data_IF_066313143322
#
_entry.id   IF_066313143322
#
_cell.length_a   1.000
_cell.length_b   1.000
_cell.length_c   1.000
_cell.angle_alpha   90.00
_cell.angle_beta   90.00
_cell.angle_gamma   90.00
#
_symmetry.space_group_name_H-M   'P 1'
#
loop_
_entity.id
_entity.type
_entity.pdbx_description
1 polymer ?
#
# COMPACT_ATOMS: atom_id res chain seq x y z
N UNK A 1 -1.03 -23.25 45.13
CA UNK A 1 -0.09 -22.84 44.86
C UNK A 1 -0.09 -22.33 43.81
N UNK A 2 -0.26 -20.42 43.71
CA UNK A 2 -0.37 -19.47 43.33
C UNK A 2 1.06 -19.56 43.37
N UNK A 3 1.36 -19.37 41.57
CA UNK A 3 2.95 -18.86 41.44
C UNK A 3 2.96 -17.81 41.72
N UNK A 4 4.57 -17.31 42.21
CA UNK A 4 4.90 -15.69 42.40
C UNK A 4 4.28 -15.05 41.22
N UNK A 5 4.11 -13.58 41.47
CA UNK A 5 4.11 -12.86 39.93
C UNK A 5 5.25 -12.17 39.75
N UNK A 6 6.11 -12.29 38.66
CA UNK A 6 7.06 -11.89 38.33
C UNK A 6 7.37 -10.67 38.46
N UNK A 7 7.63 -9.70 39.23
CA UNK A 7 7.97 -8.43 39.50
C UNK A 7 8.56 -7.83 38.30
N UNK A 8 7.67 -6.77 37.42
CA UNK A 8 8.75 -6.06 36.58
C UNK A 8 9.63 -5.55 36.97
N UNK A 9 10.72 -5.50 36.48
CA UNK A 9 11.75 -4.88 36.55
C UNK A 9 11.28 -3.27 36.61
N UNK A 10 12.07 -2.53 37.30
CA UNK A 10 11.62 -1.11 38.21
C UNK A 10 12.25 0.01 36.73
N UNK A 11 11.52 0.80 36.58
CA UNK A 11 11.92 1.62 34.93
C UNK A 11 13.59 2.18 35.12
N UNK A 12 14.23 2.21 34.47
CA UNK A 12 15.75 2.79 34.07
C UNK A 12 15.81 4.44 34.95
N UNK A 13 16.65 4.83 35.58
CA UNK A 13 17.02 5.66 36.17
C UNK A 13 17.28 7.03 34.88
N UNK A 14 16.73 8.20 34.56
CA UNK A 14 17.48 9.16 33.88
C UNK A 14 18.92 8.95 33.72
N UNK A 15 19.77 8.79 34.28
CA UNK A 15 20.84 8.15 34.07
C UNK A 15 21.58 7.33 33.66
N UNK A 16 20.87 6.06 33.83
CA UNK A 16 20.91 4.48 33.17
C UNK A 16 20.51 4.61 31.73
N UNK A 17 19.34 5.28 31.86
CA UNK A 17 18.66 6.00 30.16
C UNK A 17 19.69 6.25 29.64
N UNK A 18 20.15 7.43 29.82
CA UNK A 18 21.24 8.24 29.21
C UNK A 18 22.35 7.44 29.12
N UNK A 19 22.77 6.55 29.64
CA UNK A 19 23.85 6.01 29.48
C UNK A 19 23.77 5.33 28.13
N UNK A 20 22.39 4.11 28.25
CA UNK A 20 22.20 3.23 27.57
C UNK A 20 22.14 4.02 26.60
N UNK A 21 21.49 5.16 25.77
CA UNK A 21 21.62 6.17 24.34
C UNK A 21 22.54 5.92 24.17
N UNK A 22 23.61 7.05 25.25
CA UNK A 22 25.03 7.12 24.55
C UNK A 22 25.78 6.09 24.06
N UNK A 23 25.12 5.09 24.20
CA UNK A 23 26.19 3.97 24.06
C UNK A 23 25.50 3.63 22.07
N UNK A 24 24.30 3.47 22.09
CA UNK A 24 23.42 2.94 21.11
C UNK A 24 23.62 4.23 20.05
N UNK A 25 24.06 5.78 20.52
CA UNK A 25 24.02 6.54 19.43
C UNK A 25 26.01 6.79 19.08
N UNK A 26 26.42 6.25 19.78
CA UNK A 26 28.00 5.60 19.43
C UNK A 26 27.60 4.58 18.11
N UNK A 27 27.45 3.29 18.61
CA UNK A 27 27.44 2.37 17.87
C UNK A 27 26.89 2.84 16.44
N UNK A 28 25.31 3.92 16.21
CA UNK A 28 25.27 4.03 15.04
C UNK A 28 26.23 5.35 14.88
N UNK A 29 26.49 6.25 15.10
CA UNK A 29 28.06 6.54 14.48
C UNK A 29 28.99 5.73 13.78
N UNK A 30 29.41 4.54 14.95
CA UNK A 30 30.15 3.54 14.23
C UNK A 30 29.62 3.25 12.72
N UNK A 31 27.93 2.91 12.79
CA UNK A 31 27.54 2.18 11.73
C UNK A 31 27.59 3.21 10.52
N UNK A 32 27.37 4.21 10.64
CA UNK A 32 27.45 5.16 9.78
C UNK A 32 28.98 5.52 8.65
N UNK A 33 30.26 5.63 9.42
CA UNK A 33 31.51 5.02 9.25
C UNK A 33 31.96 3.85 8.48
N UNK A 34 31.48 3.00 8.57
CA UNK A 34 31.29 1.53 7.90
C UNK A 34 30.66 1.74 7.06
N UNK A 35 29.02 2.03 6.28
CA UNK A 35 28.14 2.82 5.68
C UNK A 35 29.23 3.20 4.72
N UNK A 36 29.50 4.06 5.17
CA UNK A 36 30.47 5.51 4.25
C UNK A 36 31.36 4.29 3.48
N UNK A 37 32.69 3.77 4.09
CA UNK A 37 33.64 2.31 4.32
C UNK A 37 33.51 2.03 2.96
N UNK A 38 32.29 0.86 2.93
CA UNK A 38 31.98 0.15 2.34
C UNK A 38 31.35 0.80 0.63
N UNK A 39 30.64 2.30 0.46
CA UNK A 39 30.17 3.34 -0.30
C UNK A 39 31.24 3.72 -1.35
N UNK A 40 32.29 3.71 -0.84
CA UNK A 40 33.85 4.88 -1.23
C UNK A 40 33.85 4.80 -2.93
N UNK A 41 33.65 3.36 -3.46
CA UNK A 41 33.53 3.30 -4.62
C UNK A 41 32.87 4.63 -5.26
N UNK A 42 31.07 4.20 -5.00
CA UNK A 42 30.29 4.94 -5.04
C UNK A 42 30.33 6.50 -5.35
N UNK A 43 30.47 6.92 -3.84
CA UNK A 43 30.93 8.02 -3.20
C UNK A 43 32.07 8.97 -4.13
N UNK A 44 33.29 8.43 -4.63
CA UNK A 44 33.99 8.48 -5.70
C UNK A 44 33.43 8.84 -6.74
N UNK A 45 32.48 8.23 -7.12
CA UNK A 45 31.67 8.68 -8.39
C UNK A 45 31.28 10.16 -8.16
N UNK A 46 30.63 10.77 -6.70
CA UNK A 46 29.93 11.73 -6.89
C UNK A 46 31.35 13.04 -6.79
N UNK A 47 30.71 13.84 -7.62
CA UNK A 47 31.98 15.14 -8.30
C UNK A 47 31.11 16.16 -7.80
N UNK A 48 32.17 17.44 -7.58
CA UNK A 48 31.89 18.79 -7.12
C UNK A 48 30.45 19.05 -5.86
N UNK A 49 30.04 20.15 -6.44
CA UNK A 49 28.61 20.59 -5.49
C UNK A 49 27.81 19.37 -4.50
N UNK A 50 28.30 17.96 -5.00
CA UNK A 50 27.34 17.33 -4.76
C UNK A 50 27.90 16.25 -3.89
N UNK A 51 29.06 16.01 -3.74
CA UNK A 51 30.12 15.25 -2.53
C UNK A 51 29.65 14.95 -1.48
N UNK A 52 29.57 15.85 -0.84
CA UNK A 52 28.67 16.09 0.79
C UNK A 52 27.63 15.80 1.06
N UNK A 53 26.55 15.67 -0.48
CA UNK A 53 25.32 15.47 -0.15
C UNK A 53 25.09 13.84 -0.67
N UNK A 54 26.29 13.35 -1.20
CA UNK A 54 26.26 11.93 -1.02
C UNK A 54 26.58 11.44 -0.19
N UNK A 55 27.51 11.86 0.85
CA UNK A 55 28.13 11.53 1.75
C UNK A 55 26.76 11.19 3.08
N UNK A 56 26.18 12.43 3.08
CA UNK A 56 24.95 12.77 3.80
C UNK A 56 24.26 11.56 3.55
N UNK A 57 23.51 11.04 2.39
CA UNK A 57 22.71 10.54 2.24
C UNK A 57 23.32 8.83 2.20
N UNK A 58 24.20 8.16 1.59
CA UNK A 58 24.70 7.38 2.42
C UNK A 58 24.49 7.16 3.82
N UNK A 59 24.56 8.28 4.96
CA UNK A 59 24.52 8.49 6.63
C UNK A 59 22.57 8.13 6.91
N UNK A 60 22.38 9.07 5.74
CA UNK A 60 20.42 8.85 5.92
C UNK A 60 20.20 7.66 5.77
N UNK A 61 20.49 6.79 4.30
CA UNK A 61 20.36 5.46 4.12
C UNK A 61 20.77 4.33 5.13
N UNK A 62 21.42 4.37 5.61
CA UNK A 62 22.34 3.84 7.08
C UNK A 62 21.45 3.92 7.53
N UNK A 63 20.84 5.27 8.44
CA UNK A 63 19.98 5.16 9.90
C UNK A 63 18.74 4.94 8.95
N UNK A 64 17.93 4.48 8.49
CA UNK A 64 16.80 4.60 7.74
C UNK A 64 16.68 2.93 7.53
N UNK A 65 17.90 2.10 7.41
CA UNK A 65 18.03 1.00 7.03
C UNK A 65 17.70 -0.14 8.85
N UNK A 66 17.82 1.11 9.75
CA UNK A 66 17.56 0.63 11.20
C UNK A 66 16.41 1.00 11.67
N UNK A 67 15.71 0.08 12.67
CA UNK A 67 14.83 0.12 13.82
C UNK A 67 15.16 0.81 14.80
N UNK A 68 14.99 2.20 14.35
CA UNK A 68 15.53 3.63 15.49
C UNK A 68 14.38 3.33 16.88
N UNK A 69 13.27 3.01 16.62
CA UNK A 69 12.02 3.85 17.37
C UNK A 69 12.27 3.49 18.45
N UNK A 70 13.18 2.35 19.17
CA UNK A 70 13.32 2.74 20.50
C UNK A 70 13.83 3.71 21.11
N UNK A 71 15.70 4.16 20.49
CA UNK A 71 16.28 5.29 20.55
C UNK A 71 15.36 6.82 20.25
N UNK A 72 14.16 6.68 19.46
CA UNK A 72 13.87 7.92 19.62
C UNK A 72 12.85 7.95 20.87
N UNK A 73 12.06 7.13 21.16
CA UNK A 73 11.33 7.11 22.15
C UNK A 73 12.26 7.64 23.79
N UNK A 74 13.13 6.57 23.68
CA UNK A 74 14.55 7.18 24.75
C UNK A 74 14.73 8.85 24.70
N UNK A 75 15.38 8.96 23.81
CA UNK A 75 15.99 10.55 23.13
C UNK A 75 14.65 11.66 23.54
N UNK A 76 13.18 11.37 23.01
CA UNK A 76 11.87 12.05 23.32
C UNK A 76 12.06 12.08 25.29
N UNK A 77 12.21 10.93 25.87
CA UNK A 77 11.61 10.82 27.49
C UNK A 77 12.83 11.97 28.20
N UNK A 78 13.94 11.87 26.83
CA UNK A 78 15.17 12.89 28.26
C UNK A 78 14.86 14.24 27.80
N UNK A 79 13.95 14.71 26.92
CA UNK A 79 14.01 15.52 26.46
C UNK A 79 14.78 16.05 25.05
N UNK A 80 15.45 15.13 25.09
CA UNK A 80 16.88 15.12 24.27
C UNK A 80 16.17 14.99 22.35
N UNK A 81 16.88 15.86 21.29
CA UNK A 81 15.68 15.64 19.90
C UNK A 81 16.05 14.30 19.45
N UNK A 82 14.93 13.83 19.03
CA UNK A 82 14.50 12.55 18.61
C UNK A 82 14.62 12.32 17.25
N UNK A 83 15.67 12.92 16.63
CA UNK A 83 16.33 12.59 15.23
C UNK A 83 15.55 13.15 14.17
N UNK A 84 14.25 13.27 14.82
CA UNK A 84 13.52 13.93 13.42
C UNK A 84 13.80 14.09 12.58
N UNK A 85 14.31 15.83 12.62
CA UNK A 85 14.79 16.26 11.03
C UNK A 85 16.44 16.38 10.91
N UNK A 86 16.69 15.19 10.74
CA UNK A 86 18.03 14.91 10.57
C UNK A 86 18.72 15.15 9.01
N UNK A 87 17.72 15.11 8.14
CA UNK A 87 18.13 14.50 6.91
C UNK A 87 19.22 15.91 6.17
N UNK A 88 19.21 17.12 6.99
CA UNK A 88 20.29 17.40 6.44
C UNK A 88 21.58 17.42 6.08
N UNK A 89 21.77 16.69 8.13
CA UNK A 89 23.16 16.74 8.45
C UNK A 89 23.51 15.48 9.92
N UNK A 90 23.27 14.15 8.77
CA UNK A 90 22.81 13.11 10.03
C UNK A 90 23.79 12.80 10.86
N UNK A 91 25.12 13.19 10.52
CA UNK A 91 26.61 12.61 11.53
C UNK A 91 26.75 13.62 12.67
N UNK A 92 25.79 15.21 12.28
CA UNK A 92 26.08 15.96 13.30
C UNK A 92 25.16 16.16 13.98
N UNK A 93 23.72 15.61 13.70
CA UNK A 93 22.79 15.77 14.58
C UNK A 93 23.32 14.30 15.79
N UNK A 94 23.27 13.32 15.38
CA UNK A 94 24.14 12.15 16.07
C UNK A 94 25.30 12.67 16.81
N UNK A 95 25.97 13.13 16.51
CA UNK A 95 27.61 14.15 17.60
C UNK A 95 26.99 15.25 18.72
N UNK A 96 25.65 15.95 18.44
CA UNK A 96 25.38 16.50 18.87
C UNK A 96 24.21 15.82 20.25
N UNK A 97 23.52 14.86 19.75
CA UNK A 97 23.05 13.96 20.78
C UNK A 97 23.93 13.63 21.46
N UNK A 98 24.95 12.66 20.94
CA UNK A 98 25.64 11.89 21.77
C UNK A 98 26.42 12.75 22.67
N UNK A 99 27.02 14.42 22.62
CA UNK A 99 27.68 15.09 23.34
C UNK A 99 26.08 15.79 24.53
N UNK A 100 24.89 16.18 23.79
CA UNK A 100 23.90 16.31 25.05
C UNK A 100 23.68 15.13 26.01
N UNK A 101 23.84 13.44 25.63
CA UNK A 101 23.53 12.82 26.64
C UNK A 101 24.82 12.59 27.75
N UNK A 102 25.91 12.88 26.38
CA UNK A 102 27.57 13.32 27.46
C UNK A 102 27.01 14.05 28.53
N UNK A 103 26.24 15.26 28.42
CA UNK A 103 26.65 16.43 29.76
C UNK A 103 25.33 15.91 30.21
N UNK A 104 24.29 15.13 30.24
CA UNK A 104 23.23 14.65 31.18
C UNK A 104 24.16 13.46 32.39
N UNK A 105 25.26 12.74 31.59
CA UNK A 105 25.71 11.76 32.36
C UNK A 105 27.28 12.56 33.64
N UNK A 106 27.15 13.93 32.96
CA UNK A 106 28.54 14.89 33.79
C UNK A 106 27.45 15.28 34.97
N UNK A 107 26.28 15.42 35.01
CA UNK A 107 25.16 16.33 35.73
C UNK A 107 25.04 15.15 36.84
N UNK A 108 24.74 14.02 36.95
CA UNK A 108 24.90 13.13 38.30
C UNK A 108 25.84 12.35 38.97
N UNK A 109 26.94 12.96 37.99
CA UNK A 109 28.63 12.58 38.65
C UNK A 109 28.72 13.92 39.80
N UNK A 110 28.84 13.19 40.84
CA UNK A 110 29.64 13.78 42.02
C UNK A 110 31.21 13.72 41.69
N UNK A 111 31.83 15.13 41.70
CA UNK A 111 33.01 15.37 41.65
C UNK A 111 34.20 13.98 41.55
N UNK A 112 34.38 14.18 40.48
CA UNK A 112 35.53 12.87 39.73
C UNK A 112 35.77 12.94 38.38
N UNK A 113 36.46 14.02 38.15
CA UNK A 113 36.97 14.08 36.39
C UNK A 113 38.47 12.99 36.28
N UNK A 114 37.84 12.20 35.84
CA UNK A 114 39.45 11.51 35.58
C UNK A 114 40.45 12.51 34.59
N UNK A 115 41.18 12.87 35.32
CA UNK A 115 42.65 13.77 34.72
C UNK A 115 43.40 12.26 34.03
N UNK A 116 42.60 12.47 33.00
CA UNK A 116 43.52 11.69 32.13
C UNK A 116 44.62 12.70 31.43
N UNK A 117 45.82 12.64 31.79
CA UNK A 117 47.08 13.80 31.38
C UNK A 117 46.81 14.22 30.20
N UNK A 118 46.76 15.83 29.82
CA UNK A 118 47.16 16.80 29.07
C UNK A 118 47.85 17.65 29.45
N UNK A 119 49.16 17.50 29.01
CA UNK A 119 50.62 18.02 29.20
C UNK A 119 50.34 19.41 29.75
N UNK A 120 51.32 19.23 30.61
CA UNK A 120 50.88 20.84 31.02
C UNK A 120 52.03 22.04 30.60
N UNK A 121 51.86 22.59 29.42
CA UNK A 121 52.55 23.57 28.79
C UNK A 121 51.94 25.45 29.81
N UNK A 122 53.28 25.35 30.78
CA UNK A 122 53.08 26.38 31.62
C UNK A 122 52.50 27.84 31.32
N UNK A 123 51.43 28.32 31.80
CA UNK A 123 51.23 29.76 32.60
C UNK A 123 50.29 30.18 33.46
N UNK A 124 50.56 30.70 34.92
CA UNK A 124 50.31 31.27 35.62
C UNK A 124 49.66 32.63 35.01
N UNK A 125 48.27 32.92 35.36
CA UNK A 125 47.95 34.61 35.98
C UNK A 125 46.37 34.71 36.30
N UNK A 126 46.19 35.21 37.24
CA UNK A 126 45.55 34.98 37.30
C UNK A 126 44.18 36.71 36.38
N UNK A 127 42.94 36.40 35.95
CA UNK A 127 42.37 36.92 36.01
C UNK A 127 40.72 36.88 36.24
N UNK A 128 39.36 37.62 37.00
CA UNK A 128 38.43 37.25 36.63
C UNK A 128 37.67 36.68 34.95
N UNK A 129 36.78 35.98 34.78
CA UNK A 129 36.00 35.43 33.67
C UNK A 129 35.83 36.43 33.41
N UNK A 130 35.81 37.61 32.55
CA UNK A 130 35.33 38.59 31.84
C UNK A 130 35.00 37.60 30.58
N UNK A 131 33.58 37.86 30.21
CA UNK A 131 32.74 37.34 29.06
C UNK A 131 33.63 36.19 28.19
N UNK A 132 32.43 35.34 28.20
CA UNK A 132 32.48 34.06 27.64
C UNK A 132 32.03 34.73 26.09
N UNK A 133 33.01 34.76 25.63
CA UNK A 133 32.61 35.42 23.71
C UNK A 133 32.24 33.76 23.14
N UNK A 134 30.51 33.29 23.06
CA UNK A 134 29.85 32.27 22.67
C UNK A 134 30.38 32.98 21.31
N UNK A 135 31.04 32.41 20.56
CA UNK A 135 30.95 32.16 19.31
C UNK A 135 29.30 32.17 18.95
N UNK A 136 28.78 32.97 17.66
CA UNK A 136 27.30 32.86 17.48
C UNK A 136 27.09 31.44 16.99
N UNK A 137 26.33 30.70 17.27
CA UNK A 137 25.94 29.48 16.89
C UNK A 137 25.40 29.90 15.10
N UNK A 138 25.59 29.31 14.47
CA UNK A 138 24.64 29.78 13.13
C UNK A 138 23.40 29.56 13.24
N UNK A 139 22.63 30.48 12.52
CA UNK A 139 21.18 30.31 13.07
C UNK A 139 21.03 29.72 11.64
N UNK A 140 21.12 28.76 11.06
CA UNK A 140 21.12 27.68 9.76
C UNK A 140 22.30 27.03 9.96
N UNK A 141 22.41 26.05 10.11
CA UNK A 141 23.47 24.83 9.18
C UNK A 141 23.49 24.92 7.51
N UNK A 142 24.39 24.96 7.24
CA UNK A 142 24.91 24.67 6.16
C UNK A 142 24.09 23.16 4.88
N UNK A 143 23.70 22.48 5.54
CA UNK A 143 23.11 21.42 5.21
C UNK A 143 21.24 21.88 4.96
N UNK A 144 21.03 22.27 6.14
CA UNK A 144 19.15 23.18 6.05
C UNK A 144 19.61 23.93 5.07
N UNK A 145 20.23 24.81 4.89
CA UNK A 145 20.26 26.08 3.59
C UNK A 145 20.33 24.87 2.47
N UNK A 146 21.10 24.33 2.13
CA UNK A 146 21.33 23.40 1.28
C UNK A 146 20.11 23.09 0.44
N UNK A 147 19.44 21.75 1.58
CA UNK A 147 18.07 20.76 1.48
C UNK A 147 16.98 22.64 1.11
N UNK A 148 17.13 23.17 1.84
CA UNK A 148 16.33 24.32 1.13
C UNK A 148 16.39 24.42 0.10
N UNK A 149 17.17 24.69 -0.38
CA UNK A 149 17.63 25.19 -2.30
C UNK A 149 17.77 24.23 -2.93
N UNK A 150 17.71 23.24 -2.37
CA UNK A 150 17.39 21.94 -3.72
C UNK A 150 15.78 21.69 -3.58
N UNK A 151 15.29 22.00 -3.06
CA UNK A 151 13.62 21.63 -2.14
C UNK A 151 13.20 22.39 -3.30
N UNK A 152 13.67 24.00 -3.74
CA UNK A 152 13.16 25.14 -4.17
C UNK A 152 13.18 24.47 -5.76
N UNK A 153 14.57 24.33 -6.06
CA UNK A 153 15.07 23.83 -7.14
C UNK A 153 14.26 22.27 -7.85
N UNK A 154 13.89 21.85 -7.15
CA UNK A 154 13.01 20.30 -8.03
C UNK A 154 11.63 20.59 -7.86
N UNK A 155 11.36 21.26 -6.70
CA UNK A 155 9.72 21.16 -6.46
C UNK A 155 8.99 22.63 -6.73
N UNK A 156 9.99 23.52 -6.81
CA UNK A 156 9.61 25.01 -6.92
C UNK A 156 9.48 26.10 -5.64
N UNK A 157 9.67 26.80 -5.56
CA UNK A 157 9.45 27.76 -4.54
C UNK A 157 7.92 27.49 -3.57
N UNK A 158 8.52 27.84 -2.18
CA UNK A 158 7.23 27.96 -0.85
C UNK A 158 6.42 28.47 -1.56
N UNK A 159 4.68 28.10 -1.14
CA UNK A 159 3.55 29.33 -1.66
C UNK A 159 3.67 30.38 -0.70
N UNK A 160 3.09 31.37 -0.30
CA UNK A 160 3.30 32.41 0.62
C UNK A 160 2.31 32.17 2.23
N UNK A 161 1.95 30.64 2.36
CA UNK A 161 0.64 30.16 3.57
C UNK A 161 1.48 28.70 3.60
N UNK A 162 2.75 28.29 2.97
CA UNK A 162 2.79 27.22 3.67
C UNK A 162 4.09 26.72 2.69
N UNK A 163 5.06 26.08 3.58
CA UNK A 163 6.61 25.28 3.07
C UNK A 163 6.34 24.32 2.45
N UNK A 164 5.48 23.42 2.54
CA UNK A 164 5.02 21.46 2.27
C UNK A 164 4.77 22.49 0.83
N UNK A 165 5.17 21.45 -0.41
CA UNK A 165 4.71 21.51 -1.73
C UNK A 165 3.66 19.94 -1.59
N UNK A 166 2.60 20.09 -2.44
CA UNK A 166 1.50 19.30 -2.33
C UNK A 166 2.04 18.82 -4.14
N UNK A 167 2.04 17.57 -4.05
CA UNK A 167 2.27 16.80 -5.74
C UNK A 167 0.72 16.31 -5.74
N UNK A 168 0.33 16.22 -6.79
CA UNK A 168 -1.01 15.16 -6.91
C UNK A 168 -0.47 14.38 -8.68
N UNK A 169 -1.19 13.38 -8.51
CA UNK A 169 -1.05 12.74 -9.40
C UNK A 169 -1.92 12.74 -10.40
N UNK A 170 -1.34 13.08 -11.34
CA UNK A 170 -2.93 13.14 -12.29
C UNK A 170 -3.09 12.01 -13.20
N UNK A 171 -4.93 11.87 -13.09
CA UNK A 171 -5.16 10.96 -13.54
C UNK A 171 -5.24 10.91 -15.05
N UNK A 172 -5.31 9.74 -16.02
CA UNK A 172 -5.63 9.82 -17.47
C UNK A 172 -6.67 10.97 -17.85
N UNK A 173 -7.51 11.56 -17.18
CA UNK A 173 -8.41 12.38 -17.74
C UNK A 173 -7.81 13.60 -17.57
N UNK A 174 -7.11 13.81 -17.19
CA UNK A 174 -6.23 15.43 -16.99
C UNK A 174 -5.16 15.73 -18.30
N UNK A 175 -5.20 14.34 -19.18
CA UNK A 175 -4.76 14.85 -20.65
C UNK A 175 -6.29 14.97 -21.45
N UNK A 176 -7.41 15.22 -20.92
CA UNK A 176 -8.77 15.56 -21.65
C UNK A 176 -9.55 16.89 -21.54
N UNK A 177 -9.22 16.76 -19.84
CA UNK A 177 -10.32 17.84 -19.03
C UNK A 177 -9.06 19.31 -18.60
N UNK A 178 -8.91 20.08 -18.97
CA UNK A 178 -8.33 21.12 -19.10
C UNK A 178 -8.80 22.10 -17.81
N UNK A 179 -9.83 21.81 -17.52
CA UNK A 179 -10.95 22.39 -16.10
C UNK A 179 -10.56 21.73 -14.71
N UNK A 180 -10.43 20.56 -14.86
CA UNK A 180 -10.07 19.49 -13.93
C UNK A 180 -8.48 19.95 -13.03
N UNK A 181 -7.97 20.17 -13.98
CA UNK A 181 -6.21 20.13 -14.22
C UNK A 181 -5.90 21.85 -13.64
N UNK A 182 -7.13 23.08 -13.87
CA UNK A 182 -7.15 24.42 -13.06
C UNK A 182 -7.35 23.71 -12.08
N UNK A 183 -8.70 22.94 -11.86
CA UNK A 183 -8.97 23.02 -10.02
C UNK A 183 -8.22 22.25 -9.24
N UNK A 184 -7.27 21.83 -9.62
CA UNK A 184 -5.85 21.25 -8.60
C UNK A 184 -5.39 22.26 -8.43
N UNK A 185 -5.09 22.92 -9.68
CA UNK A 185 -4.10 24.04 -8.99
C UNK A 185 -4.42 25.11 -7.99
N UNK A 186 -6.20 25.90 -8.42
CA UNK A 186 -6.72 26.75 -7.46
C UNK A 186 -6.76 26.41 -6.52
N UNK A 187 -6.79 25.05 -6.21
CA UNK A 187 -6.36 24.39 -4.80
C UNK A 187 -5.34 24.10 -4.00
N UNK A 188 -4.39 24.10 -4.45
CA UNK A 188 -3.11 24.16 -4.18
C UNK A 188 -2.19 23.21 -4.92
N UNK A 189 -2.01 22.65 -5.79
CA UNK A 189 -1.39 21.40 -6.89
C UNK A 189 0.20 22.27 -7.14
N UNK A 190 1.22 22.39 -6.28
CA UNK A 190 2.84 22.85 -6.71
C UNK A 190 3.46 22.16 -7.93
N UNK A 191 3.00 20.92 -7.56
CA UNK A 191 3.97 19.78 -8.40
C UNK A 191 2.68 19.02 -9.44
N UNK A 192 2.69 18.60 -10.33
CA UNK A 192 2.44 18.07 -11.54
C UNK A 192 2.64 16.61 -11.93
N UNK A 193 2.35 15.46 -11.02
CA UNK A 193 3.29 14.23 -11.41
C UNK A 193 2.60 13.66 -12.31
N UNK A 194 3.29 13.41 -13.05
CA UNK A 194 2.19 12.15 -13.96
C UNK A 194 3.55 11.06 -14.01
N UNK A 195 2.79 9.58 -13.71
CA UNK A 195 3.01 8.34 -13.81
C UNK A 195 3.50 7.97 -15.00
N UNK A 196 4.37 7.68 -15.48
CA UNK A 196 4.42 6.84 -16.83
C UNK A 196 4.62 5.30 -16.75
N UNK A 197 3.85 4.81 -15.97
CA UNK A 197 3.77 3.25 -15.68
C UNK A 197 2.48 3.13 -16.72
N UNK A 198 1.75 4.33 -16.58
CA UNK A 198 0.23 4.22 -17.79
C UNK A 198 0.24 5.46 -18.11
N UNK A 199 -0.50 4.87 -19.32
CA UNK A 199 -1.02 6.18 -20.51
C UNK A 199 0.24 6.04 -21.51
N UNK A 200 0.63 6.76 -22.28
CA UNK A 200 1.35 7.00 -23.20
C UNK A 200 2.01 8.70 -23.01
N UNK A 201 2.78 8.60 -24.51
CA UNK A 201 3.74 9.77 -24.99
C UNK A 201 2.39 11.24 -25.38
N UNK A 202 1.59 10.96 -25.93
CA UNK A 202 0.64 11.89 -26.63
C UNK A 202 -0.37 12.31 -25.06
N UNK A 203 -1.02 11.50 -24.42
CA UNK A 203 -1.74 11.85 -23.08
C UNK A 203 -0.02 12.88 -22.06
N UNK A 204 0.66 11.99 -21.47
CA UNK A 204 1.36 12.96 -20.73
C UNK A 204 1.86 14.07 -21.46
N UNK A 205 2.30 14.34 -22.97
CA UNK A 205 1.98 15.70 -23.59
C UNK A 205 0.98 16.96 -23.02
N UNK A 206 -0.29 16.05 -23.76
CA UNK A 206 -1.21 17.04 -22.87
C UNK A 206 -1.08 17.14 -21.78
N UNK A 207 -1.15 16.72 -20.61
CA UNK A 207 -1.39 16.82 -18.96
C UNK A 207 -0.14 17.78 -18.46
N UNK A 208 1.08 17.46 -19.28
CA UNK A 208 2.04 18.81 -19.54
C UNK A 208 1.31 20.37 -19.81
N UNK A 209 1.25 20.18 -21.37
CA UNK A 209 0.53 21.81 -21.85
C UNK A 209 -0.90 21.95 -20.39
N UNK A 210 -1.70 21.26 -20.15
CA UNK A 210 -2.50 21.37 -19.20
C UNK A 210 -2.34 22.17 -17.92
N UNK A 211 -1.06 21.39 -17.35
CA UNK A 211 -0.43 21.90 -16.20
C UNK A 211 0.22 23.03 -16.04
N UNK A 212 0.40 23.07 -17.32
CA UNK A 212 1.32 24.51 -17.45
C UNK A 212 0.88 25.53 -17.58
N UNK A 213 -0.33 25.42 -18.48
CA UNK A 213 -1.55 26.71 -19.21
C UNK A 213 -2.35 26.74 -17.31
N UNK A 214 -2.25 26.04 -16.77
CA UNK A 214 -3.37 26.19 -15.39
C UNK A 214 -2.30 26.85 -14.43
N UNK A 215 -1.13 26.74 -14.50
CA UNK A 215 -0.08 27.40 -13.69
C UNK A 215 0.20 28.95 -14.19
N UNK A 216 -0.31 28.96 -15.44
CA UNK A 216 0.43 30.33 -16.25
C UNK A 216 -1.21 31.34 -15.57
N UNK A 217 -2.62 30.89 -15.99
CA UNK A 217 -3.69 30.98 -15.69
C UNK A 217 -3.64 31.34 -14.12
N UNK A 218 -3.10 31.24 -13.20
CA UNK A 218 -3.18 31.32 -11.58
C UNK A 218 -2.15 31.98 -11.01
N UNK A 219 -1.27 32.46 -12.32
CA UNK A 219 0.33 33.19 -12.16
C UNK A 219 1.25 32.46 -11.09
N UNK A 220 1.08 31.32 -10.99
CA UNK A 220 2.17 30.37 -10.08
C UNK A 220 2.50 29.77 -10.76
N UNK A 221 3.96 29.28 -10.62
CA UNK A 221 4.91 27.84 -10.97
C UNK A 221 4.35 26.72 -10.95
N UNK A 222 3.53 25.90 -11.76
CA UNK A 222 3.76 24.58 -11.61
C UNK A 222 4.55 23.36 -12.39
N UNK A 223 5.24 22.97 -11.03
CA UNK A 223 6.67 21.54 -11.72
C UNK A 223 5.58 20.45 -12.13
N UNK A 224 6.84 20.33 -13.10
CA UNK A 224 6.28 18.45 -13.68
C UNK A 224 7.44 17.71 -13.37
N UNK A 225 6.13 16.61 -12.85
CA UNK A 225 7.00 15.52 -12.23
C UNK A 225 6.85 13.90 -13.19
N UNK A 226 7.99 13.82 -13.39
CA UNK A 226 7.89 12.55 -14.73
C UNK A 226 8.13 11.16 -14.04
N UNK A 227 7.15 10.49 -13.23
CA UNK A 227 7.49 8.94 -12.35
C UNK A 227 7.96 8.08 -13.34
N UNK A 228 8.87 7.24 -13.65
CA UNK A 228 9.43 6.36 -14.69
C UNK A 228 8.99 5.23 -14.23
N UNK A 229 7.83 4.51 -14.97
CA UNK A 229 7.51 3.06 -14.63
C UNK A 229 8.98 2.44 -13.91
N UNK A 230 9.95 2.35 -14.42
CA UNK A 230 11.10 1.54 -13.91
C UNK A 230 10.74 -0.24 -14.51
N UNK A 231 11.47 -1.15 -13.91
CA UNK A 231 11.75 -2.39 -13.84
C UNK A 231 10.54 -3.23 -13.56
N UNK A 232 9.29 -3.08 -13.78
CA UNK A 232 7.99 -3.53 -12.88
C UNK A 232 7.79 -4.76 -13.61
N UNK A 233 7.44 -6.12 -12.70
CA UNK A 233 7.06 -7.28 -12.79
C UNK A 233 5.47 -7.01 -13.15
N UNK A 234 4.93 -7.80 -14.10
CA UNK A 234 3.46 -7.75 -14.40
C UNK A 234 2.95 -9.37 -14.23
N UNK A 235 1.73 -9.28 -13.59
CA UNK A 235 1.42 -10.87 -14.59
C UNK A 235 0.96 -10.16 -16.22
N UNK A 236 0.65 -11.18 -16.83
CA UNK A 236 -0.17 -11.72 -17.86
C UNK A 236 -1.75 -11.38 -17.26
N UNK A 237 -2.83 -11.08 -18.66
CA UNK A 237 -4.24 -11.25 -18.43
C UNK A 237 -4.61 -12.71 -17.84
N UNK A 238 -5.50 -12.91 -16.67
CA UNK A 238 -5.98 -13.96 -16.43
C UNK A 238 -7.13 -14.51 -17.30
N UNK A 239 -7.26 -15.23 -17.75
CA UNK A 239 -8.92 -15.74 -18.80
C UNK A 239 -10.21 -15.82 -17.58
N UNK A 240 -11.18 -15.49 -18.22
CA UNK A 240 -12.15 -15.64 -17.42
C UNK A 240 -12.46 -17.02 -17.56
N UNK A 241 -13.15 -16.95 -16.31
CA UNK A 241 -13.71 -18.38 -16.06
C UNK A 241 -14.97 -19.21 -16.75
N UNK A 242 -15.33 -20.28 -16.15
CA UNK A 242 -16.37 -21.14 -17.15
C UNK A 242 -17.92 -20.11 -16.69
N UNK A 243 -18.87 -19.79 -17.87
CA UNK A 243 -19.97 -19.26 -17.70
C UNK A 243 -20.92 -20.04 -17.02
N UNK A 244 -20.74 -20.71 -15.42
CA UNK A 244 -21.51 -21.78 -15.18
C UNK A 244 -21.38 -20.82 -13.90
N UNK A 245 -23.01 -21.25 -13.09
CA UNK A 245 -23.28 -20.60 -11.70
C UNK A 245 -24.30 -22.32 -11.23
N UNK A 246 -23.51 -22.24 -9.96
CA UNK A 246 -23.90 -24.27 -9.30
C UNK A 246 -24.47 -23.71 -7.95
N UNK A 247 -25.50 -24.50 -8.00
CA UNK A 247 -26.25 -24.68 -6.70
C UNK A 247 -25.68 -25.78 -5.93
N UNK A 248 -25.75 -25.79 -4.66
CA UNK A 248 -25.26 -27.09 -3.86
C UNK A 248 -26.11 -27.47 -2.61
N UNK A 249 -26.56 -28.34 -2.37
CA UNK A 249 -27.59 -28.74 -1.19
C UNK A 249 -26.48 -28.40 -0.04
N UNK A 250 -26.90 -28.22 1.18
CA UNK A 250 -26.09 -28.40 2.79
C UNK A 250 -26.44 -29.76 2.91
N UNK A 251 -25.19 -29.94 3.34
CA UNK A 251 -25.03 -31.67 3.61
C UNK A 251 -24.36 -31.84 5.24
N UNK A 252 -25.11 -32.36 5.81
CA UNK A 252 -24.56 -32.68 7.69
C UNK A 252 -23.03 -33.64 7.31
N UNK A 253 -22.74 -34.23 8.81
CA UNK A 253 -21.34 -34.89 8.54
C UNK A 253 -21.33 -35.88 8.12
N UNK A 254 -22.89 -36.54 7.93
CA UNK A 254 -23.09 -37.95 7.64
C UNK A 254 -23.58 -37.96 5.98
N UNK A 255 -23.09 -36.79 5.01
CA UNK A 255 -23.49 -36.75 3.95
C UNK A 255 -24.90 -36.67 3.65
N UNK A 256 -25.97 -36.56 4.40
CA UNK A 256 -27.15 -36.56 4.45
C UNK A 256 -27.56 -34.77 3.96
N UNK A 257 -28.93 -35.20 3.28
CA UNK A 257 -29.52 -33.54 2.51
C UNK A 257 -29.97 -33.34 4.06
N UNK A 258 -29.61 -32.03 4.36
CA UNK A 258 -30.33 -31.18 5.86
C UNK A 258 -31.30 -30.32 4.70
N UNK A 259 -30.33 -29.84 4.00
CA UNK A 259 -30.80 -28.33 3.18
C UNK A 259 -31.17 -28.99 1.38
N UNK A 260 -31.90 -28.68 0.85
CA UNK A 260 -32.16 -28.73 -0.90
C UNK A 260 -31.49 -28.05 -1.14
N UNK A 261 -30.72 -27.80 -2.68
CA UNK A 261 -30.17 -27.03 -3.06
C UNK A 261 -31.44 -26.16 -3.87
N UNK A 262 -31.26 -24.90 -3.89
CA UNK A 262 -32.28 -23.99 -3.85
C UNK A 262 -31.91 -22.75 -5.41
N UNK A 263 -33.05 -22.16 -6.15
CA UNK A 263 -32.89 -21.56 -6.86
C UNK A 263 -33.88 -20.31 -7.72
N UNK A 264 -33.63 -19.52 -8.00
CA UNK A 264 -34.60 -18.71 -8.96
C UNK A 264 -34.54 -19.20 -10.31
N UNK A 265 -35.68 -19.57 -11.01
CA UNK A 265 -35.16 -19.30 -12.13
C UNK A 265 -36.49 -17.87 -12.76
N UNK A 266 -35.86 -17.15 -13.65
CA UNK A 266 -36.15 -15.89 -13.81
C UNK A 266 -36.16 -15.67 -15.24
N UNK A 267 -36.89 -14.24 -15.55
CA UNK A 267 -36.70 -14.19 -17.33
C UNK A 267 -35.43 -13.52 -17.54
N UNK A 268 -34.78 -13.32 -18.36
CA UNK A 268 -33.48 -12.25 -19.35
C UNK A 268 -33.47 -11.16 -19.00
N UNK A 269 -34.48 -10.21 -18.88
CA UNK A 269 -34.50 -8.66 -17.83
C UNK A 269 -34.75 -9.28 -16.32
N UNK A 270 -34.83 -9.97 -16.04
CA UNK A 270 -35.30 -9.68 -14.68
C UNK A 270 -33.87 -9.44 -13.90
N UNK A 271 -33.49 -8.87 -12.58
CA UNK A 271 -32.51 -8.26 -12.53
C UNK A 271 -31.74 -9.65 -11.65
N UNK A 272 -29.84 -10.13 -11.66
CA UNK A 272 -29.34 -10.80 -11.26
C UNK A 272 -28.86 -10.99 -9.88
N UNK A 273 -28.84 -9.72 -9.50
CA UNK A 273 -28.65 -9.39 -8.14
C UNK A 273 -29.24 -9.59 -6.61
N UNK A 274 -28.84 -10.25 -5.61
CA UNK A 274 -29.81 -10.28 -4.28
C UNK A 274 -30.29 -9.32 -3.80
N UNK A 275 -31.64 -8.72 -4.70
CA UNK A 275 -31.70 -7.86 -3.72
C UNK A 275 -32.11 -7.73 -2.06
N UNK A 276 -31.44 -6.98 -1.30
CA UNK A 276 -31.30 -7.80 -0.01
C UNK A 276 -32.45 -7.84 1.17
N UNK A 277 -34.02 -7.86 0.33
CA UNK A 277 -34.93 -7.54 0.74
C UNK A 277 -35.79 -8.19 0.82
N UNK A 278 -36.02 -9.86 -0.21
CA UNK A 278 -36.77 -10.87 0.08
C UNK A 278 -36.66 -12.54 0.77
N UNK A 279 -37.43 -12.75 1.73
CA UNK A 279 -37.33 -13.17 2.49
C UNK A 279 -36.68 -14.63 2.60
N UNK A 280 -36.08 -15.02 1.64
CA UNK A 280 -35.38 -16.34 1.72
C UNK A 280 -34.20 -16.12 1.30
N UNK A 281 -33.19 -16.72 1.83
CA UNK A 281 -31.63 -16.12 2.08
C UNK A 281 -30.98 -16.52 0.77
N UNK A 282 -30.30 -15.35 0.70
CA UNK A 282 -29.23 -15.16 -0.64
C UNK A 282 -29.35 -16.67 -2.03
N UNK A 283 -30.56 -16.69 -2.34
CA UNK A 283 -30.79 -17.39 -3.40
C UNK A 283 -29.91 -17.11 -4.80
N UNK A 284 -29.55 -18.13 -5.77
CA UNK A 284 -28.82 -17.87 -6.95
C UNK A 284 -30.03 -17.68 -7.90
N UNK A 285 -30.53 -16.37 -8.81
CA UNK A 285 -31.29 -16.47 -10.11
C UNK A 285 -30.39 -16.98 -11.29
N UNK A 286 -31.26 -17.65 -11.95
CA UNK A 286 -31.22 -18.27 -13.15
C UNK A 286 -31.52 -17.72 -14.52
N UNK A 287 -31.17 -16.68 -15.13
CA UNK A 287 -31.76 -16.45 -16.13
C UNK A 287 -32.12 -17.35 -17.09
N UNK A 288 -33.63 -17.81 -18.13
CA UNK A 288 -33.92 -18.47 -19.06
C UNK A 288 -34.02 -17.34 -20.25
N UNK A 289 -34.04 -17.86 -21.23
CA UNK A 289 -34.35 -17.41 -22.62
C UNK A 289 -35.86 -17.04 -23.32
N UNK A 290 -36.74 -17.98 -22.44
CA UNK A 290 -38.44 -18.33 -22.66
C UNK A 290 -38.86 -17.55 -21.26
N UNK A 291 -39.94 -16.72 -21.40
CA UNK A 291 -41.15 -16.14 -20.31
C UNK A 291 -42.07 -16.90 -20.41
N UNK A 292 -42.55 -17.13 -21.37
CA UNK A 292 -43.90 -17.86 -21.59
C UNK A 292 -43.35 -19.74 -21.11
N UNK A 293 -42.19 -20.00 -21.20
CA UNK A 293 -42.15 -21.52 -20.85
C UNK A 293 -42.23 -21.22 -19.10
N UNK A 294 -41.35 -20.35 -18.75
CA UNK A 294 -41.61 -20.19 -16.91
C UNK A 294 -42.76 -19.43 -16.51
N UNK A 295 -43.86 -18.70 -17.11
CA UNK A 295 -45.51 -18.67 -16.79
C UNK A 295 -46.11 -19.68 -17.12
N UNK A 296 -45.84 -20.95 -17.56
CA UNK A 296 -46.06 -21.96 -17.58
C UNK A 296 -45.87 -23.12 -16.79
N UNK A 297 -45.01 -23.23 -15.58
CA UNK A 297 -44.46 -23.85 -14.88
C UNK A 297 -45.59 -23.85 -13.59
N UNK A 298 -46.15 -24.94 -13.06
CA UNK A 298 -46.62 -25.30 -11.75
C UNK A 298 -45.95 -25.68 -10.65
N UNK A 299 -46.56 -25.22 -9.54
CA UNK A 299 -46.12 -26.17 -8.04
C UNK A 299 -46.30 -27.30 -8.26
N UNK A 300 -45.03 -28.07 -7.83
CA UNK A 300 -44.24 -29.11 -7.57
C UNK A 300 -44.11 -30.01 -9.12
N UNK A 301 -44.50 -29.20 -9.99
CA UNK A 301 -43.86 -29.83 -11.44
C UNK A 301 -42.06 -30.15 -11.26
N UNK A 302 -41.86 -31.31 -11.83
CA UNK A 302 -40.06 -31.51 -12.48
C UNK A 302 -40.26 -30.80 -13.21
N UNK A 303 -38.88 -30.29 -13.31
CA UNK A 303 -38.22 -29.93 -14.59
C UNK A 303 -36.73 -30.72 -14.49
N UNK A 304 -36.71 -31.36 -15.69
CA UNK A 304 -35.56 -31.95 -16.03
C UNK A 304 -34.28 -30.89 -16.91
N UNK A 305 -33.23 -31.47 -16.65
CA UNK A 305 -32.12 -30.65 -16.82
C UNK A 305 -30.90 -32.32 -17.50
N UNK A 306 -30.06 -31.54 -18.94
CA UNK A 306 -29.24 -32.23 -18.97
C UNK A 306 -27.29 -31.67 -18.91
N UNK A 307 -26.73 -31.68 -17.84
CA UNK A 307 -26.00 -31.58 -17.09
C UNK A 307 -24.44 -31.62 -18.28
N UNK A 308 -23.91 -30.42 -19.02
CA UNK A 308 -22.89 -30.79 -19.59
C UNK A 308 -22.04 -32.39 -19.62
N UNK A 309 -22.13 -32.63 -18.58
CA UNK A 309 -21.31 -34.51 -18.39
C UNK A 309 -22.21 -35.23 -18.64
N UNK A 310 -23.07 -35.17 -19.46
CA UNK A 310 -24.12 -36.26 -19.73
C UNK A 310 -24.94 -36.76 -18.52
N UNK A 311 -24.73 -36.08 -16.90
CA UNK A 311 -25.48 -36.70 -15.84
C UNK A 311 -27.27 -35.68 -16.11
N UNK A 312 -28.31 -36.07 -15.98
CA UNK A 312 -29.39 -35.78 -15.76
C UNK A 312 -29.79 -35.13 -14.34
N UNK A 313 -30.62 -34.60 -13.90
CA UNK A 313 -30.97 -33.92 -12.94
C UNK A 313 -32.78 -33.55 -13.22
N UNK A 314 -33.31 -33.55 -11.83
CA UNK A 314 -34.26 -32.95 -12.10
C UNK A 314 -34.40 -32.11 -10.83
N UNK A 315 -35.26 -30.44 -10.86
CA UNK A 315 -35.24 -29.41 -10.25
C UNK A 315 -36.61 -29.59 -10.04
N UNK A 316 -37.88 -29.84 -9.03
CA UNK A 316 -38.88 -29.87 -8.31
C UNK A 316 -39.28 -28.22 -8.44
N UNK A 317 -40.21 -28.01 -8.79
CA UNK A 317 -41.17 -26.72 -8.47
C UNK A 317 -41.39 -26.27 -7.26
N UNK A 318 -40.91 -25.64 -6.29
CA UNK A 318 -41.75 -25.26 -5.40
C UNK A 318 -42.43 -24.38 -5.78
N UNK A 319 -42.31 -23.30 -5.84
CA UNK A 319 -43.22 -21.88 -5.51
C UNK A 319 -43.14 -21.06 -6.78
N UNK A 320 -44.34 -21.04 -8.02
CA UNK A 320 -44.37 -20.20 -8.59
C UNK A 320 -45.11 -18.63 -8.57
N UNK A 321 -44.04 -17.47 -9.03
CA UNK A 321 -44.25 -16.13 -8.64
C UNK A 321 -44.43 -15.91 -10.35
N UNK A 322 -45.06 -14.19 -10.12
CA UNK A 322 -45.36 -13.70 -11.45
C UNK A 322 -44.43 -13.34 -12.42
N UNK A 323 -43.23 -13.01 -11.91
CA UNK A 323 -41.86 -12.69 -12.16
C UNK A 323 -40.83 -14.03 -12.21
N UNK A 324 -40.86 -14.77 -11.47
CA UNK A 324 -39.99 -15.81 -11.20
C UNK A 324 -40.44 -17.18 -10.46
N UNK A 325 -40.05 -18.40 -10.73
CA UNK A 325 -40.06 -19.64 -10.38
C UNK A 325 -38.75 -20.66 -8.95
N UNK A 326 -39.58 -20.51 -8.39
CA UNK A 326 -38.46 -21.41 -7.15
C UNK A 326 -38.64 -22.85 -7.24
N UNK A 327 -36.91 -23.87 -7.65
CA UNK A 327 -36.68 -24.38 -7.51
C UNK A 327 -36.09 -25.16 -6.51
N UNK A 328 -35.79 -26.59 -6.42
CA UNK A 328 -35.06 -27.61 -5.56
C UNK A 328 -34.74 -28.38 -6.03
N UNK A 329 -33.29 -29.36 -5.74
CA UNK A 329 -32.80 -30.56 -5.97
C UNK A 329 -31.97 -30.69 -4.82
N UNK A 330 -31.93 -31.96 -4.73
CA UNK A 330 -31.35 -33.20 -3.26
C UNK A 330 -29.88 -33.14 -4.07
N UNK A 331 -29.38 -32.78 -5.23
CA UNK A 331 -28.36 -32.96 -5.88
C UNK A 331 -27.70 -31.48 -6.17
N UNK A 332 -26.71 -31.73 -6.34
CA UNK A 332 -25.73 -30.23 -6.96
C UNK A 332 -25.99 -30.08 -8.68
N UNK A 333 -26.28 -28.80 -9.03
CA UNK A 333 -27.06 -28.82 -10.25
C UNK A 333 -25.84 -27.26 -10.54
N UNK A 334 -25.56 -27.72 -11.73
CA UNK A 334 -24.16 -26.56 -12.62
C UNK A 334 -25.47 -26.27 -13.77
N UNK A 335 -25.51 -24.81 -13.46
CA UNK A 335 -26.66 -24.03 -14.81
C UNK A 335 -25.21 -23.47 -15.88
N UNK A 336 -24.93 -23.99 -17.05
CA UNK A 336 -23.86 -22.97 -17.88
C UNK A 336 -24.73 -22.68 -19.26
N UNK A 337 -24.04 -21.27 -19.42
CA UNK A 337 -24.75 -20.83 -20.46
C UNK A 337 -25.27 -21.68 -21.73
N UNK A 338 -26.58 -21.57 -21.70
CA UNK A 338 -27.13 -22.83 -23.21
C UNK A 338 -27.22 -24.16 -22.50
N UNK A 339 -27.50 -24.40 -21.72
CA UNK A 339 -27.96 -25.27 -20.29
C UNK A 339 -29.93 -25.37 -21.25
N UNK A 340 -30.08 -26.45 -21.88
CA UNK A 340 -31.66 -26.47 -21.55
C UNK A 340 -32.32 -27.27 -20.51
N UNK A 341 -33.18 -26.83 -20.58
CA UNK A 341 -34.39 -26.99 -19.41
C UNK A 341 -35.86 -27.78 -19.91
N UNK A 342 -36.20 -28.89 -19.72
CA UNK A 342 -37.31 -29.22 -20.38
C UNK A 342 -38.29 -29.62 -19.17
N UNK A 343 -39.65 -29.29 -19.55
CA UNK A 343 -40.64 -29.25 -18.66
C UNK A 343 -41.40 -30.87 -18.54
N UNK A 344 -42.26 -31.38 -18.09
CA UNK A 344 -43.08 -32.21 -18.10
C UNK A 344 -43.65 -32.07 -19.58
N UNK A 345 -43.93 -31.61 -20.34
CA UNK A 345 -44.73 -31.48 -21.35
C UNK A 345 -43.72 -31.65 -22.43
N UNK A 346 -42.46 -31.53 -22.38
CA UNK A 346 -41.62 -31.85 -23.24
C UNK A 346 -41.20 -30.45 -23.96
N UNK A 347 -42.18 -29.16 -23.38
CA UNK A 347 -41.03 -27.80 -23.78
C UNK A 347 -40.03 -27.28 -23.51
N UNK A 348 -38.60 -26.99 -24.26
CA UNK A 348 -37.55 -26.35 -23.69
C UNK A 348 -37.83 -25.02 -23.68
N UNK A 349 -36.90 -24.57 -22.37
CA UNK A 349 -36.27 -23.17 -21.90
C UNK A 349 -34.50 -23.34 -21.79
N UNK A 350 -34.33 -22.52 -22.26
CA UNK A 350 -32.40 -22.50 -22.54
C UNK A 350 -32.18 -21.27 -21.30
N UNK A 351 -30.98 -21.73 -20.41
CA UNK A 351 -29.92 -20.78 -19.47
C UNK A 351 -29.84 -19.78 -20.28
N UNK A 352 -29.83 -18.56 -19.87
CA UNK A 352 -29.44 -17.61 -20.67
C UNK A 352 -27.98 -16.79 -20.70
N UNK A 353 -27.04 -16.30 -21.44
CA UNK A 353 -25.71 -15.50 -20.96
C UNK A 353 -25.45 -15.42 -19.75
N UNK A 354 -24.75 -16.63 -18.32
CA UNK A 354 -24.14 -15.86 -17.20
C UNK A 354 -23.00 -15.44 -17.13
N UNK A 355 -22.36 -14.32 -16.34
CA UNK A 355 -20.97 -13.78 -16.20
C UNK A 355 -20.22 -15.13 -16.10
N UNK A 356 -18.97 -14.99 -16.35
CA UNK A 356 -18.04 -15.80 -16.37
C UNK A 356 -17.27 -15.69 -15.00
N UNK A 357 -17.04 -16.71 -14.28
CA UNK A 357 -16.43 -16.51 -13.21
C UNK A 357 -15.13 -16.05 -12.89
N UNK A 358 -14.70 -15.35 -11.96
CA UNK A 358 -13.85 -14.47 -11.49
C UNK A 358 -12.40 -15.96 -11.99
N UNK A 359 -11.56 -15.72 -12.11
CA UNK A 359 -10.46 -16.81 -11.89
C UNK A 359 -9.53 -15.80 -11.45
N UNK A 360 -8.74 -16.98 -10.28
CA UNK A 360 -7.39 -15.96 -9.32
C UNK A 360 -6.53 -17.65 -9.74
N UNK A 361 -5.51 -16.63 -9.50
CA UNK A 361 -3.86 -17.59 -9.32
C UNK A 361 -3.47 -16.86 -7.38
N UNK A 362 -3.47 -18.80 -7.57
CA UNK A 362 -3.00 -19.15 -5.50
C UNK A 362 -1.57 -19.50 -5.54
N UNK A 363 -0.59 -18.72 -5.19
CA UNK A 363 1.02 -18.50 -5.13
C UNK A 363 0.87 -18.73 -3.72
N UNK A 364 2.04 -19.74 -3.58
CA UNK A 364 2.53 -20.33 -2.09
C UNK A 364 4.21 -19.85 -2.48
N UNK A 365 4.44 -20.03 -0.59
CA UNK A 365 6.53 -20.14 -0.53
C UNK A 365 6.38 -21.22 -1.40
N UNK A 366 7.33 -21.47 -1.92
CA UNK A 366 8.43 -22.11 -2.71
C UNK A 366 7.54 -22.43 -3.89
N UNK A 367 6.75 -22.07 -4.34
CA UNK A 367 6.06 -22.02 -5.71
C UNK A 367 7.42 -21.08 -6.75
N UNK A 368 7.32 -21.61 -7.76
CA UNK A 368 8.25 -21.22 -9.01
C UNK A 368 7.80 -20.51 -9.50
N UNK A 369 8.08 -19.23 -9.96
CA UNK A 369 7.80 -17.74 -10.59
C UNK A 369 8.24 -17.82 -12.23
N UNK A 370 8.03 -18.08 -13.37
CA UNK A 370 8.61 -17.96 -14.95
C UNK A 370 8.25 -16.42 -14.67
N UNK A 371 9.75 -15.67 -15.18
CA UNK A 371 9.37 -14.33 -15.85
C UNK A 371 9.54 -14.63 -17.14
N UNK A 372 8.41 -13.80 -18.13
CA UNK A 372 8.79 -14.36 -19.56
C UNK A 372 8.49 -12.91 -20.08
N UNK A 373 8.97 -12.89 -21.49
CA UNK A 373 8.73 -11.29 -22.59
C UNK A 373 6.95 -11.13 -22.90
N UNK A 374 6.72 -13.01 -22.98
CA UNK A 374 5.36 -13.25 -23.65
C UNK A 374 3.93 -12.44 -22.26
N UNK A 375 2.82 -11.66 -22.73
CA UNK A 375 1.87 -10.94 -21.73
C UNK A 375 1.10 -11.92 -22.26
N UNK A 376 0.86 -13.18 -23.04
CA UNK A 376 -0.28 -13.90 -23.15
C UNK A 376 -0.78 -14.61 -21.96
N UNK A 377 -2.28 -14.64 -21.79
CA UNK A 377 -2.74 -15.23 -20.48
C UNK A 377 -2.25 -16.98 -20.43
N UNK A 378 -1.60 -17.09 -19.43
CA UNK A 378 -1.13 -18.38 -19.10
C UNK A 378 -2.27 -19.30 -19.39
N UNK A 379 -2.30 -20.25 -19.99
CA UNK A 379 -3.16 -21.37 -19.74
C UNK A 379 -3.84 -21.96 -18.70
N UNK A 380 -4.58 -21.69 -18.06
CA UNK A 380 -4.80 -22.30 -16.64
C UNK A 380 -4.22 -23.40 -16.46
N UNK A 381 -3.89 -23.70 -15.32
CA UNK A 381 -3.16 -25.03 -14.81
C UNK A 381 -4.44 -25.71 -14.52
N UNK A 382 -4.53 -27.12 -14.78
CA UNK A 382 -5.31 -28.08 -14.88
C UNK A 382 -5.83 -27.86 -13.40
N UNK A 383 -6.22 -27.14 -12.96
CA UNK A 383 -7.34 -26.91 -11.69
C UNK A 383 -8.29 -28.10 -11.19
N UNK A 384 -7.62 -28.72 -10.51
CA UNK A 384 -9.06 -29.78 -9.91
C UNK A 384 -10.21 -28.53 -9.54
N UNK A 385 -11.00 -28.40 -9.97
CA UNK A 385 -12.30 -27.97 -9.23
C UNK A 385 -12.67 -28.40 -8.16
N UNK A 386 -12.15 -27.84 -7.07
CA UNK A 386 -12.44 -28.67 -5.50
C UNK A 386 -13.83 -28.11 -5.47
#
# INVERSE_FOLDING_TARGET
>A
MTAPNASMPAPPTRTELAGELYEVVGDLIEHLRDSRRRSLTDLQGATGGAAASAVNLVDYVAVRGLDIRDLQRGLASLGVSSLGPMESDVMEHLVAVRATLAAVLAQDGSDERPTGQLEAGTRSSSAAPDSVSVDPVPSVSPGTALLAKNTEEIFGPASAHRNTRIMVTLPSEAAEDPDLVRDYVTSGMDVARINCAHDGPDRWSRMIRNGRAAGEAAGRGVKIAMDLGGPKLRTGPILPGPRVRRIKPRRDVSGAVVEPARAWLVPRDHPTDPTPAALDGDLSSIQLNDVLWLQGLRDGEDVSIREARGSRRRLRVLAVHADRVLVESRKSVSFATGLELTDVRGAVAIVDELPAAEMSFRVREGDLITLTRDTSPPMPPTARLS
#
